data_IF_782127758845
#
_entry.id   IF_782127758845
#
_cell.length_a   1.000
_cell.length_b   1.000
_cell.length_c   1.000
_cell.angle_alpha   90.00
_cell.angle_beta   90.00
_cell.angle_gamma   90.00
#
_symmetry.space_group_name_H-M   'P 1'
#
loop_
_entity.id
_entity.type
_entity.pdbx_description
1 polymer ?
#
# COMPACT_ATOMS: atom_id res chain seq x y z
N UNK A 1 -42.87 -23.79 52.20
CA UNK A 1 -42.65 -22.80 51.01
C UNK A 1 -41.38 -23.01 51.13
N UNK A 2 -40.78 -23.28 50.27
CA UNK A 2 -38.95 -22.98 50.06
C UNK A 2 -38.95 -22.47 49.21
N UNK A 3 -37.78 -20.98 49.02
CA UNK A 3 -37.87 -20.50 48.07
C UNK A 3 -36.02 -20.53 47.81
N UNK A 4 -36.14 -20.93 46.86
CA UNK A 4 -35.04 -21.36 45.75
C UNK A 4 -34.16 -20.26 45.63
N UNK A 5 -33.01 -19.89 45.75
CA UNK A 5 -32.52 -18.53 44.97
C UNK A 5 -31.77 -18.94 43.09
N UNK A 6 -32.19 -18.39 42.43
CA UNK A 6 -31.97 -18.15 41.19
C UNK A 6 -30.18 -18.01 41.33
N UNK A 7 -29.44 -18.72 40.64
CA UNK A 7 -27.98 -17.70 40.63
C UNK A 7 -28.03 -17.39 39.46
N UNK A 8 -27.90 -16.36 39.12
CA UNK A 8 -27.62 -15.62 38.12
C UNK A 8 -26.13 -15.64 38.33
N UNK A 9 -25.58 -16.39 37.17
CA UNK A 9 -24.18 -16.54 36.42
C UNK A 9 -24.10 -15.46 35.70
N UNK A 10 -23.42 -14.29 35.78
CA UNK A 10 -23.14 -13.41 35.37
C UNK A 10 -21.53 -13.61 34.51
N UNK A 11 -22.10 -14.05 33.65
CA UNK A 11 -21.10 -14.59 32.08
C UNK A 11 -20.34 -12.60 31.79
N UNK A 12 -19.31 -13.12 32.28
CA UNK A 12 -18.28 -11.74 32.38
C UNK A 12 -17.60 -12.04 30.55
N UNK A 13 -18.26 -11.23 29.55
CA UNK A 13 -18.02 -10.93 28.15
C UNK A 13 -16.20 -10.67 28.38
N UNK A 14 -15.35 -11.32 28.53
CA UNK A 14 -13.84 -11.46 28.09
C UNK A 14 -14.19 -10.84 27.10
N UNK A 15 -13.80 -9.30 26.75
CA UNK A 15 -14.18 -8.27 25.61
C UNK A 15 -11.81 -9.09 25.67
N UNK A 16 -12.12 -10.08 24.82
CA UNK A 16 -10.79 -10.13 23.98
C UNK A 16 -10.81 -9.20 22.86
N UNK A 17 -10.00 -8.50 23.95
CA UNK A 17 -9.45 -7.01 23.52
C UNK A 17 -8.47 -7.69 22.49
N UNK A 18 -8.37 -8.24 21.63
CA UNK A 18 -7.57 -9.03 20.45
C UNK A 18 -6.92 -7.61 19.69
N UNK A 19 -6.76 -6.87 20.23
CA UNK A 19 -5.04 -5.68 19.83
C UNK A 19 -4.10 -6.51 20.77
N UNK A 20 -3.90 -7.94 19.21
CA UNK A 20 -2.79 -8.61 19.15
C UNK A 20 -1.89 -7.34 18.48
N UNK A 21 -0.68 -7.50 19.03
CA UNK A 21 0.72 -6.93 18.36
C UNK A 21 0.55 -7.02 17.12
N UNK A 22 -0.81 -6.69 16.06
CA UNK A 22 -0.44 -6.79 14.88
C UNK A 22 -0.03 -5.38 14.38
N UNK A 23 1.55 -5.74 13.57
CA UNK A 23 2.16 -4.12 12.96
C UNK A 23 0.89 -3.70 11.89
N UNK A 24 1.51 -2.44 12.11
CA UNK A 24 0.34 -1.46 10.96
C UNK A 24 0.18 -2.68 9.78
N UNK A 25 -0.57 -2.47 8.69
CA UNK A 25 -1.00 -3.31 7.56
C UNK A 25 0.35 -3.07 6.91
N UNK A 26 0.66 -4.00 6.55
CA UNK A 26 2.14 -4.13 6.09
C UNK A 26 1.45 -4.53 4.07
N UNK A 27 0.62 -4.47 3.92
CA UNK A 27 0.06 -4.90 2.59
C UNK A 27 -0.60 -2.99 2.21
N UNK A 28 0.40 -1.96 2.38
CA UNK A 28 -0.48 -0.51 2.28
C UNK A 28 0.28 -0.12 0.86
N UNK A 29 0.10 -0.52 -0.55
CA UNK A 29 0.74 -0.47 -1.60
C UNK A 29 0.18 1.36 -2.23
N UNK A 30 1.13 2.00 -2.86
CA UNK A 30 0.45 3.17 -3.75
C UNK A 30 -0.18 2.52 -5.37
N UNK A 31 -1.26 2.70 -5.65
CA UNK A 31 -2.08 2.63 -7.07
C UNK A 31 -2.44 3.85 -7.43
N UNK A 32 -1.91 3.35 -8.82
CA UNK A 32 -2.27 5.12 -9.90
C UNK A 32 -2.98 4.30 -10.73
N UNK A 33 -4.23 5.06 -10.89
CA UNK A 33 -5.10 5.19 -11.81
C UNK A 33 -4.91 5.40 -13.55
N UNK A 34 -4.31 4.57 -14.30
CA UNK A 34 -3.40 4.81 -15.44
C UNK A 34 -4.19 5.36 -16.62
N UNK A 35 -5.07 5.08 -16.74
CA UNK A 35 -6.14 5.25 -18.26
C UNK A 35 -7.26 6.67 -17.52
N UNK A 36 -7.61 6.64 -16.29
CA UNK A 36 -8.15 7.55 -15.83
C UNK A 36 -10.03 7.12 -15.96
N UNK A 37 -10.08 6.05 -15.35
CA UNK A 37 -11.48 5.36 -15.58
C UNK A 37 -11.54 4.57 -14.30
N UNK A 38 -10.59 5.06 -13.10
CA UNK A 38 -11.10 4.69 -11.71
C UNK A 38 -10.46 3.52 -10.97
N UNK A 39 -9.94 3.07 -9.81
CA UNK A 39 -8.72 2.19 -9.61
C UNK A 39 -10.12 0.91 -9.38
N UNK A 40 -9.29 -0.24 -9.84
CA UNK A 40 -10.52 -1.16 -10.11
C UNK A 40 -9.02 -2.61 -9.00
N UNK A 41 -10.02 -2.55 -7.79
CA UNK A 41 -8.90 -3.62 -6.74
C UNK A 41 -10.23 -5.00 -6.37
N UNK A 42 -11.10 -5.29 -7.33
CA UNK A 42 -11.89 -6.35 -7.31
C UNK A 42 -11.72 -8.23 -7.18
N UNK A 43 -10.07 -8.08 -8.19
CA UNK A 43 -9.65 -9.13 -8.10
C UNK A 43 -8.66 -9.87 -6.66
N UNK A 44 -8.45 -10.79 -6.60
CA UNK A 44 -7.29 -11.35 -6.26
C UNK A 44 -6.28 -11.53 -6.09
N UNK A 45 -5.11 -12.17 -5.26
CA UNK A 45 -4.14 -12.64 -6.26
C UNK A 45 -3.24 -13.27 -4.61
N UNK A 46 -2.77 -14.07 -4.81
CA UNK A 46 -1.63 -14.56 -3.50
C UNK A 46 -0.08 -14.19 -4.15
N UNK A 47 -0.14 -13.25 -2.86
CA UNK A 47 1.63 -12.72 -3.63
C UNK A 47 2.22 -12.66 -2.20
N UNK A 48 3.86 -12.85 -2.23
CA UNK A 48 4.92 -12.58 -1.26
C UNK A 48 5.74 -10.94 -0.92
N UNK A 49 4.98 -9.75 -2.12
CA UNK A 49 5.57 -8.98 -2.26
C UNK A 49 5.64 -8.19 -1.30
N UNK A 50 4.89 -8.22 -0.12
CA UNK A 50 4.94 -7.48 1.06
C UNK A 50 5.86 -8.27 2.42
N UNK A 51 6.27 -9.42 2.01
CA UNK A 51 7.16 -10.49 2.92
C UNK A 51 7.04 -11.62 3.21
N UNK A 52 5.78 -11.58 3.69
CA UNK A 52 4.59 -12.85 4.03
C UNK A 52 4.24 -13.28 2.88
N UNK A 53 3.76 -14.50 2.60
CA UNK A 53 2.84 -14.90 1.42
C UNK A 53 1.31 -14.50 1.77
N UNK A 54 0.70 -13.85 1.23
CA UNK A 54 -0.53 -13.24 1.92
C UNK A 54 -1.25 -13.41 0.30
N UNK A 55 -2.83 -13.83 0.67
CA UNK A 55 -4.33 -13.28 -0.02
C UNK A 55 -4.62 -12.34 0.18
N UNK A 56 -4.68 -11.50 -0.86
CA UNK A 56 -4.93 -9.99 -0.83
C UNK A 56 -6.40 -9.59 -2.24
N UNK A 57 -6.90 -8.84 -1.80
CA UNK A 57 -7.82 -7.77 -2.63
C UNK A 57 -6.65 -6.76 -3.81
N UNK A 58 -6.82 -7.41 -5.14
CA UNK A 58 -5.70 -7.04 -5.99
C UNK A 58 -6.17 -6.29 -7.18
N UNK A 59 -5.36 -5.74 -7.91
CA UNK A 59 -5.79 -5.80 -9.37
C UNK A 59 -6.49 -7.05 -10.04
N UNK A 60 -7.50 -6.83 -11.18
CA UNK A 60 -7.88 -8.01 -11.81
C UNK A 60 -6.65 -8.40 -12.82
N UNK A 61 -6.87 -9.61 -13.74
CA UNK A 61 -6.43 -9.52 -15.18
C UNK A 61 -6.28 -8.61 -16.37
N UNK A 62 -5.71 -8.09 -16.41
CA UNK A 62 -5.79 -7.26 -17.62
C UNK A 62 -6.51 -5.55 -17.03
N UNK A 63 -6.13 -5.26 -15.84
CA UNK A 63 -6.54 -3.92 -15.39
C UNK A 63 -5.41 -3.02 -15.70
N UNK A 64 -5.56 -1.88 -16.18
CA UNK A 64 -4.77 -0.96 -16.32
C UNK A 64 -4.13 -0.18 -14.66
N UNK A 65 -4.64 -0.55 -13.86
CA UNK A 65 -4.21 0.24 -12.42
C UNK A 65 -3.23 -0.37 -12.19
N UNK A 66 -1.71 0.30 -11.60
CA UNK A 66 -0.36 0.02 -11.73
C UNK A 66 -0.24 0.52 -9.88
N UNK A 67 0.50 -0.33 -9.21
CA UNK A 67 1.31 -0.17 -7.88
C UNK A 67 2.57 0.63 -8.33
N UNK A 68 2.58 1.85 -7.60
CA UNK A 68 4.24 2.34 -7.63
C UNK A 68 5.36 1.32 -7.21
N UNK A 69 6.47 1.61 -7.43
CA UNK A 69 7.10 0.33 -7.36
C UNK A 69 8.77 1.60 -7.11
N UNK A 70 9.80 1.04 -6.10
CA UNK A 70 10.91 1.42 -6.28
C UNK A 70 11.72 0.47 -6.42
N UNK A 71 13.44 1.12 -6.75
CA UNK A 71 14.46 0.25 -7.15
C UNK A 71 15.17 0.61 -6.01
N UNK A 72 15.07 -0.36 -4.64
CA UNK A 72 15.53 -0.07 -3.59
C UNK A 72 17.10 -0.05 -3.39
N UNK A 73 18.04 -0.53 -4.43
CA UNK A 73 19.37 -0.97 -4.98
C UNK A 73 19.56 0.79 -5.27
N UNK A 74 19.04 1.23 -6.59
CA UNK A 74 19.12 2.27 -6.91
C UNK A 74 18.72 3.62 -5.53
N UNK A 75 17.89 3.40 -4.90
CA UNK A 75 17.69 4.28 -4.52
C UNK A 75 18.70 4.34 -2.90
N UNK A 76 19.26 3.35 -2.53
CA UNK A 76 20.56 3.43 -1.65
C UNK A 76 21.38 3.93 -2.25
N UNK A 77 21.95 3.81 -3.93
CA UNK A 77 22.52 5.02 -4.69
C UNK A 77 22.31 6.68 -4.28
N UNK A 78 20.98 7.20 -4.03
CA UNK A 78 20.32 8.52 -4.03
C UNK A 78 20.89 8.83 -2.17
N UNK A 79 21.59 7.74 -1.03
CA UNK A 79 21.43 8.29 0.12
C UNK A 79 20.42 7.73 1.23
N UNK A 80 19.53 6.83 0.69
CA UNK A 80 18.13 6.37 1.37
C UNK A 80 18.30 4.84 1.43
N UNK A 81 18.57 4.26 3.30
CA UNK A 81 18.73 2.77 3.17
C UNK A 81 17.62 2.50 3.35
N UNK A 82 16.33 1.61 2.63
CA UNK A 82 15.59 1.24 2.69
C UNK A 82 15.38 -0.15 3.05
N UNK A 83 14.98 -0.53 4.22
CA UNK A 83 15.24 -1.49 4.61
C UNK A 83 13.39 -2.25 5.14
N UNK A 84 13.48 -3.99 5.43
CA UNK A 84 12.74 -4.58 5.79
C UNK A 84 12.65 -4.16 7.63
N UNK A 85 11.89 -4.44 8.27
CA UNK A 85 11.77 -4.30 9.98
C UNK A 85 12.95 -4.90 10.85
N UNK A 86 14.03 -3.66 11.24
CA UNK A 86 14.74 -4.58 11.78
C UNK A 86 15.77 -5.59 11.50
N UNK A 87 15.77 -5.51 10.16
CA UNK A 87 16.72 -6.25 9.20
C UNK A 87 17.11 -5.63 8.01
N UNK A 88 17.79 -6.78 7.09
CA UNK A 88 18.54 -6.19 6.27
C UNK A 88 18.25 -5.18 5.17
N UNK A 89 18.76 -4.44 4.18
CA UNK A 89 18.16 -3.43 3.41
C UNK A 89 17.87 -4.04 2.18
N UNK A 90 16.34 -3.86 1.86
CA UNK A 90 15.32 -4.42 0.46
C UNK A 90 16.21 -4.27 -0.82
N UNK A 91 16.48 -5.32 -1.23
CA UNK A 91 17.02 -4.74 -3.24
C UNK A 91 15.92 -4.93 -4.07
N UNK A 92 16.62 -4.68 -5.29
CA UNK A 92 15.66 -4.19 -6.39
C UNK A 92 14.28 -3.82 -6.33
N UNK A 93 13.87 -3.79 -7.13
CA UNK A 93 12.15 -3.06 -7.20
C UNK A 93 11.69 -3.66 -6.10
N UNK A 94 10.98 -2.77 -5.29
CA UNK A 94 9.84 -2.96 -3.58
C UNK A 94 8.85 -2.32 -4.75
N UNK A 95 7.36 -2.98 -4.29
CA UNK A 95 6.52 -2.31 -4.06
C UNK A 95 6.45 -0.75 -2.84
N UNK A 96 6.18 0.24 -3.27
CA UNK A 96 6.00 1.39 -1.80
C UNK A 96 4.83 0.67 -1.10
N UNK A 97 5.24 0.20 0.17
CA UNK A 97 4.26 0.40 1.83
C UNK A 97 4.77 0.43 2.56
N UNK A 98 3.92 0.48 3.70
CA UNK A 98 4.07 0.70 5.20
C UNK A 98 5.23 -0.50 5.60
N UNK A 99 4.98 -0.75 6.70
CA UNK A 99 6.02 -1.46 8.17
C UNK A 99 7.05 -1.77 7.33
N UNK A 100 7.90 -0.83 6.97
CA UNK A 100 9.20 -0.80 6.78
C UNK A 100 9.88 -0.09 7.23
N UNK A 101 11.39 0.39 6.80
CA UNK A 101 12.26 1.36 7.71
C UNK A 101 13.21 2.19 6.30
N UNK A 102 13.23 3.34 6.86
CA UNK A 102 14.06 3.96 5.79
C UNK A 102 15.18 4.71 6.88
N UNK A 103 16.00 4.12 6.38
CA UNK A 103 17.81 5.07 7.13
C UNK A 103 18.14 6.14 5.94
N UNK A 104 18.37 6.94 6.97
CA UNK A 104 19.14 8.74 6.00
C UNK A 104 20.52 8.61 6.37
N UNK A 105 21.23 9.75 6.39
CA UNK A 105 21.99 10.87 6.97
C UNK A 105 20.85 11.83 8.42
N UNK A 106 20.13 11.57 8.35
CA UNK A 106 19.05 12.40 9.98
C UNK A 106 18.82 11.35 10.69
N UNK A 107 19.05 9.72 10.47
CA UNK A 107 18.46 9.21 11.29
C UNK A 107 17.96 8.03 10.54
N UNK A 108 16.86 7.20 11.22
CA UNK A 108 16.35 5.96 11.20
C UNK A 108 14.54 6.31 11.02
N UNK A 109 13.64 6.06 10.22
CA UNK A 109 12.00 6.13 10.50
C UNK A 109 11.57 4.90 10.01
N UNK A 110 10.86 4.74 10.92
CA UNK A 110 9.78 3.28 10.41
C UNK A 110 8.51 4.40 9.39
N UNK A 111 8.15 3.38 8.42
CA UNK A 111 7.17 4.04 7.31
C UNK A 111 6.04 3.44 8.33
N UNK A 112 4.38 4.40 7.92
CA UNK A 112 3.43 4.02 8.23
C UNK A 112 2.59 3.57 7.47
N UNK A 113 2.79 3.84 6.46
CA UNK A 113 1.88 3.49 5.18
C UNK A 113 2.80 3.89 3.93
N UNK A 114 2.06 3.84 2.28
CA UNK A 114 2.65 4.64 1.24
C UNK A 114 3.38 5.78 1.08
N UNK A 115 1.70 6.62 1.53
CA UNK A 115 1.97 8.17 1.63
C UNK A 115 3.33 8.56 2.58
N UNK A 116 3.24 7.92 3.66
CA UNK A 116 4.68 8.36 4.63
C UNK A 116 6.09 8.04 3.83
N UNK A 117 6.08 6.90 3.14
CA UNK A 117 6.79 6.87 2.27
C UNK A 117 7.63 7.88 1.54
N UNK A 118 6.11 8.13 0.54
CA UNK A 118 6.31 9.56 -0.54
C UNK A 118 7.15 10.50 0.36
N UNK A 119 5.98 10.80 1.29
CA UNK A 119 6.91 12.02 1.72
C UNK A 119 8.12 12.24 2.48
N UNK A 120 8.84 11.15 2.51
CA UNK A 120 10.15 10.63 3.76
C UNK A 120 10.93 10.93 1.97
N UNK A 121 10.67 10.99 1.26
CA UNK A 121 11.52 10.33 -0.13
C UNK A 121 11.31 12.39 -1.13
N UNK A 122 10.25 13.30 -0.76
CA UNK A 122 10.03 14.26 -1.48
C UNK A 122 11.84 15.19 -0.11
N UNK A 123 12.47 15.54 -0.75
CA UNK A 123 13.79 15.84 -0.44
C UNK A 123 13.56 17.12 -0.54
N UNK A 124 12.89 18.10 -1.72
CA UNK A 124 12.97 19.18 -1.27
C UNK A 124 11.71 19.86 -0.63
N UNK A 125 11.26 18.99 -0.62
CA UNK A 125 9.84 20.06 0.57
C UNK A 125 8.58 20.48 0.07
N UNK A 126 8.80 20.31 -1.28
CA UNK A 126 7.63 20.86 -2.26
C UNK A 126 5.97 20.45 -2.13
N UNK A 127 6.04 19.09 -1.45
CA UNK A 127 4.63 18.40 -1.36
C UNK A 127 4.13 17.51 -2.58
N UNK A 128 5.11 17.21 -3.09
CA UNK A 128 5.16 16.46 -4.54
C UNK A 128 6.70 15.60 -4.05
N UNK A 129 6.24 14.06 -4.93
CA UNK A 129 7.54 14.28 -5.39
C UNK A 129 7.20 13.89 -6.53
N UNK A 130 8.96 13.77 -7.26
CA UNK A 130 8.54 14.73 -8.88
C UNK A 130 10.18 14.88 -9.23
N UNK A 131 10.51 14.89 -10.13
CA UNK A 131 11.73 14.61 -10.89
C UNK A 131 12.90 15.57 -10.42
N UNK A 132 12.16 16.55 -9.52
CA UNK A 132 13.10 17.30 -8.07
C UNK A 132 13.53 16.57 -6.96
N UNK A 133 13.25 15.46 -7.04
CA UNK A 133 13.70 14.14 -5.89
C UNK A 133 14.71 13.40 -6.44
N UNK A 134 15.92 13.18 -5.58
CA UNK A 134 16.77 12.02 -6.04
C UNK A 134 16.13 10.61 -6.21
N UNK A 135 15.02 10.19 -5.45
CA UNK A 135 14.68 8.93 -5.51
C UNK A 135 13.62 8.97 -6.56
N UNK A 136 12.78 9.91 -7.56
CA UNK A 136 12.16 9.72 -8.67
C UNK A 136 12.56 8.96 -9.70
N UNK A 137 14.42 9.47 -10.35
CA UNK A 137 14.99 8.41 -11.20
C UNK A 137 14.69 6.91 -10.78
N UNK A 138 14.65 6.72 -9.61
CA UNK A 138 14.33 5.17 -9.21
C UNK A 138 13.12 4.55 -9.04
N UNK A 139 12.53 5.40 -9.39
CA UNK A 139 10.63 4.55 -9.37
C UNK A 139 9.83 4.37 -10.81
N UNK A 140 9.11 3.06 -10.77
CA UNK A 140 8.21 2.85 -11.78
C UNK A 140 6.95 2.50 -11.51
N UNK A 141 6.37 2.36 -12.60
CA UNK A 141 4.80 1.45 -11.94
C UNK A 141 4.74 0.26 -12.69
N UNK A 142 4.15 -0.90 -11.88
CA UNK A 142 4.32 -1.95 -12.22
C UNK A 142 2.04 -2.25 -12.22
N UNK A 143 2.22 -2.71 -13.70
CA UNK A 143 1.02 -3.37 -13.91
C UNK A 143 1.46 -4.89 -13.98
N UNK A 144 0.53 -5.68 -13.43
CA UNK A 144 0.31 -7.10 -12.80
C UNK A 144 -0.68 -7.54 -13.93
N UNK A 145 -0.51 -7.91 -15.28
CA UNK A 145 -1.41 -7.79 -16.43
C UNK A 145 -1.98 -9.13 -16.50
N UNK A 146 -0.87 -10.38 -15.60
CA UNK A 146 -1.95 -11.41 -15.30
C UNK A 146 -2.16 -11.42 -14.13
N UNK A 147 -2.32 -10.95 -13.22
CA UNK A 147 -2.80 -10.75 -11.84
C UNK A 147 -2.35 -12.20 -10.86
N UNK A 148 -0.85 -12.38 -11.71
CA UNK A 148 -0.49 -13.69 -10.52
C UNK A 148 0.51 -13.30 -9.02
N UNK A 149 0.51 -11.64 -8.86
CA UNK A 149 1.08 -11.16 -7.75
C UNK A 149 2.67 -11.35 -7.78
N UNK A 150 3.20 -11.75 -8.90
CA UNK A 150 4.57 -11.66 -8.40
C UNK A 150 4.86 -10.21 -9.74
N UNK A 151 6.27 -9.73 -9.26
CA UNK A 151 7.17 -8.21 -10.16
C UNK A 151 7.73 -8.83 -11.28
N UNK A 152 7.04 -8.82 -12.49
CA UNK A 152 8.22 -9.28 -13.19
C UNK A 152 8.68 -8.30 -13.76
N UNK A 153 9.83 -7.97 -14.55
CA UNK A 153 10.68 -6.44 -15.51
C UNK A 153 10.07 -6.31 -16.36
N UNK A 154 9.03 -7.44 -17.22
CA UNK A 154 7.90 -7.24 -18.41
C UNK A 154 6.79 -6.26 -17.66
N UNK A 155 6.55 -6.35 -16.79
CA UNK A 155 5.53 -5.59 -16.27
C UNK A 155 5.90 -4.30 -15.86
N UNK A 156 7.10 -3.37 -15.82
CA UNK A 156 7.72 -2.56 -14.81
C UNK A 156 7.63 -1.64 -16.54
N UNK A 157 6.64 -0.30 -15.88
CA UNK A 157 7.54 0.84 -16.91
C UNK A 157 7.83 2.18 -16.01
N UNK A 158 8.64 2.77 -16.18
CA UNK A 158 9.57 3.82 -15.73
C UNK A 158 8.40 4.86 -15.91
N UNK A 159 7.95 5.73 -15.12
CA UNK A 159 7.50 6.87 -14.47
C UNK A 159 7.38 7.77 -15.69
N UNK A 160 8.33 8.46 -16.48
CA UNK A 160 8.08 9.18 -17.39
C UNK A 160 7.78 8.58 -18.85
N UNK A 161 7.84 7.26 -18.74
CA UNK A 161 7.60 6.37 -20.20
C UNK A 161 5.55 6.05 -20.02
N UNK A 162 5.32 6.14 -18.77
CA UNK A 162 4.34 5.79 -17.95
C UNK A 162 3.06 7.13 -18.40
N UNK A 163 4.11 8.34 -18.93
CA UNK A 163 3.37 9.56 -18.48
C UNK A 163 2.90 10.11 -17.20
N UNK A 164 3.72 9.82 -16.30
CA UNK A 164 3.45 9.92 -14.69
C UNK A 164 4.92 11.30 -14.52
N UNK A 165 3.94 12.36 -13.95
CA UNK A 165 5.16 13.65 -14.42
C UNK A 165 5.07 13.94 -12.46
N UNK A 166 4.45 13.72 -11.71
CA UNK A 166 4.78 14.06 -10.29
C UNK A 166 3.40 13.86 -9.44
N UNK A 167 3.58 13.12 -8.11
CA UNK A 167 2.26 12.53 -7.33
C UNK A 167 2.63 13.69 -6.27
N UNK A 168 0.99 14.40 -6.03
CA UNK A 168 1.25 15.11 -5.24
C UNK A 168 1.08 14.61 -3.65
N UNK A 169 1.18 14.71 -2.64
CA UNK A 169 1.47 14.17 -1.34
C UNK A 169 0.28 14.53 -0.22
N UNK A 170 -0.46 15.04 -0.87
CA UNK A 170 -2.06 15.47 -0.39
C UNK A 170 -2.73 14.56 -0.75
N UNK A 171 -3.98 14.10 0.05
CA UNK A 171 -4.50 13.04 -0.06
C UNK A 171 -5.73 13.34 1.12
N UNK A 172 -6.96 12.51 0.71
CA UNK A 172 -8.35 12.48 1.53
C UNK A 172 -8.34 11.84 2.53
N UNK A 173 -9.18 11.34 3.97
CA UNK A 173 -9.37 10.76 4.48
C UNK A 173 -9.76 8.82 3.76
N UNK A 174 -9.33 8.82 4.71
CA UNK A 174 -9.90 7.01 4.02
C UNK A 174 -10.73 6.32 3.98
N UNK A 175 -11.34 5.80 2.66
CA UNK A 175 -12.73 5.70 2.53
C UNK A 175 -12.86 4.13 1.97
N UNK A 176 -13.34 3.33 2.88
CA UNK A 176 -13.04 1.67 2.65
C UNK A 176 -14.72 1.37 1.04
N UNK A 177 -13.83 0.12 0.43
CA UNK A 177 -14.42 0.17 -0.59
C UNK A 177 -15.75 -1.30 -0.01
N UNK A 178 -16.36 -2.32 -1.24
CA UNK A 178 -17.51 -3.15 -0.84
C UNK A 178 -16.35 -4.34 -1.19
N UNK A 179 -15.09 -4.56 -1.01
CA UNK A 179 -14.13 -5.90 -1.17
C UNK A 179 -13.56 -5.65 0.50
N UNK A 180 -13.55 -4.57 1.22
CA UNK A 180 -13.08 -4.34 2.19
C UNK A 180 -11.32 -3.56 2.44
N UNK A 181 -11.00 -3.50 0.72
CA UNK A 181 -10.52 -1.89 0.67
C UNK A 181 -10.54 -1.22 1.13
N UNK A 182 -9.40 -0.09 2.07
CA UNK A 182 -9.27 0.88 2.20
C UNK A 182 -8.47 2.27 1.84
N UNK A 183 -8.66 3.11 0.88
CA UNK A 183 -8.09 3.64 -0.34
C UNK A 183 -8.03 5.22 0.72
N UNK A 184 -7.00 5.65 0.50
CA UNK A 184 -6.74 7.34 0.73
C UNK A 184 -6.05 8.09 -0.15
N UNK A 185 -7.38 8.29 -1.03
CA UNK A 185 -7.00 8.88 -2.46
C UNK A 185 -6.47 10.43 -2.43
N UNK A 186 -5.58 10.42 -3.04
CA UNK A 186 -5.02 11.78 -3.86
C UNK A 186 -4.54 11.84 -5.22
N UNK A 187 -3.99 12.49 -5.96
CA UNK A 187 -3.66 12.76 -6.87
C UNK A 187 -2.28 12.65 -8.05
N UNK A 188 -1.72 12.58 -9.19
CA UNK A 188 -0.83 12.84 -9.66
C UNK A 188 -0.98 13.65 -10.91
N UNK A 189 0.27 13.96 -11.31
CA UNK A 189 0.21 14.84 -13.14
C UNK A 189 0.75 14.18 -14.04
N UNK A 190 -0.05 14.00 -14.64
CA UNK A 190 0.70 13.56 -16.08
C UNK A 190 1.20 14.62 -16.85
N UNK A 191 1.92 13.74 -18.13
CA UNK A 191 3.03 14.79 -18.99
C UNK A 191 1.80 15.44 -19.74
N UNK A 192 1.09 15.39 -19.84
CA UNK A 192 -0.03 16.16 -20.86
C UNK A 192 -0.38 16.84 -19.95
N UNK A 193 -0.41 17.18 -18.70
CA UNK A 193 -0.91 18.16 -18.02
C UNK A 193 -2.36 17.50 -17.29
N UNK A 194 -2.71 16.51 -17.36
CA UNK A 194 -4.10 16.01 -16.77
C UNK A 194 -3.74 15.18 -15.40
N UNK A 195 -4.38 15.73 -14.70
CA UNK A 195 -4.79 15.15 -13.62
C UNK A 195 -5.44 14.13 -13.02
N UNK A 196 -4.78 12.83 -12.55
CA UNK A 196 -5.29 11.39 -12.25
C UNK A 196 -5.12 11.11 -10.91
N UNK A 197 -5.87 9.94 -10.48
CA UNK A 197 -5.45 9.07 -9.55
C UNK A 197 -4.69 8.52 -8.57
N UNK A 198 -4.28 8.80 -7.77
CA UNK A 198 -3.40 7.97 -7.19
C UNK A 198 -3.83 7.51 -5.57
N UNK A 199 -3.46 6.26 -4.82
CA UNK A 199 -4.36 5.99 -3.96
C UNK A 199 -3.54 4.95 -3.11
N UNK A 200 -3.06 5.64 -1.37
CA UNK A 200 -2.21 4.59 -0.86
C UNK A 200 -3.71 3.72 -0.11
N UNK A 201 -3.61 2.66 -0.13
CA UNK A 201 -4.61 1.70 -0.11
C UNK A 201 -3.76 0.81 0.60
N UNK A 202 -4.66 0.46 2.18
CA UNK A 202 -4.80 -0.68 2.79
C UNK A 202 -5.45 -2.16 2.49
N UNK A 203 -4.88 -3.05 1.36
CA UNK A 203 -5.38 -4.37 1.52
C UNK A 203 -6.36 -5.47 2.13
N UNK A 204 -7.11 -5.20 1.89
CA UNK A 204 -8.21 -6.37 2.35
C UNK A 204 -7.29 -7.94 2.52
N UNK A 205 -7.14 -8.65 2.98
CA UNK A 205 -7.01 -9.98 2.96
C UNK A 205 -8.07 -10.98 3.21
N UNK A 206 -8.11 -12.20 2.73
CA UNK A 206 -8.82 -13.36 2.62
C UNK A 206 -10.03 -12.95 2.25
N UNK A 207 -11.24 -14.31 1.55
CA UNK A 207 -12.06 -14.73 1.20
C UNK A 207 -13.13 -14.09 2.27
N UNK A 208 -13.79 -13.22 1.70
CA UNK A 208 -14.88 -12.08 2.01
C UNK A 208 -16.20 -13.45 2.81
N UNK A 209 -16.07 -13.20 4.08
CA UNK A 209 -17.40 -14.34 4.96
C UNK A 209 -18.51 -13.13 3.98
N UNK A 210 -19.51 -14.24 3.57
CA UNK A 210 -20.73 -13.89 3.20
C UNK A 210 -21.33 -13.29 4.29
N UNK A 211 -22.03 -12.03 4.08
CA UNK A 211 -22.54 -11.26 5.54
C UNK A 211 -23.31 -12.53 5.70
N UNK A 212 -23.59 -12.56 6.97
CA UNK A 212 -24.27 -13.56 7.63
C UNK A 212 -25.33 -13.52 6.88
N UNK A 213 -26.69 -13.71 6.28
CA UNK A 213 -27.96 -13.99 6.27
C UNK A 213 -28.43 -13.94 7.63
N UNK A 214 -28.80 -13.45 8.52
CA UNK A 214 -29.61 -13.93 9.46
C UNK A 214 -30.54 -14.05 9.42
N UNK A 215 -31.40 -15.67 9.54
CA UNK A 215 -32.49 -15.94 9.29
C UNK A 215 -33.13 -15.76 10.99
#
# INVERSE_FOLDING_TARGET
>A
MRITPYLVTLLAVVAVDSASAAGAPTATPMVLDLVGNGIDLGGQTTTSLFGPTLTLRWTKASSDDSFLVIDATALRQKGYDWRSPHGPALKGNQLVRGGTELGTASGKVTIRDSWHLLTLLDANGDGMLSAADPAWPTASVFTDADANGRLETSELMALPVSGVKSISLTHAAPTPDDYGNVFRNGTYQTASGTTRTASGVSLASGVLRPAALDW
#
